data_IF_868783768994
#
_entry.id   IF_868783768994
#
_cell.length_a   1.000
_cell.length_b   1.000
_cell.length_c   1.000
_cell.angle_alpha   90.00
_cell.angle_beta   90.00
_cell.angle_gamma   90.00
#
_symmetry.space_group_name_H-M   'P 1'
#
loop_
_entity.id
_entity.type
_entity.pdbx_description
1 polymer ?
#
# COMPACT_ATOMS: atom_id res chain seq x y z
N UNK A 1 21.51 -32.13 8.42
CA UNK A 1 20.68 -31.78 7.58
C UNK A 1 21.33 -31.16 6.50
N UNK A 2 21.20 -31.72 5.27
CA UNK A 2 21.55 -31.38 3.62
C UNK A 2 20.53 -29.85 2.68
N UNK A 3 20.89 -30.17 2.09
CA UNK A 3 20.78 -28.93 1.38
C UNK A 3 19.45 -28.94 1.14
N UNK A 4 18.91 -29.72 0.92
CA UNK A 4 17.52 -30.09 0.37
C UNK A 4 16.91 -29.95 1.52
N UNK A 5 16.86 -30.55 2.94
CA UNK A 5 16.14 -30.56 3.96
C UNK A 5 16.14 -28.95 4.53
N UNK A 6 17.03 -28.17 4.04
CA UNK A 6 17.32 -27.11 4.77
C UNK A 6 16.65 -25.79 3.48
N UNK A 7 16.34 -26.55 2.58
CA UNK A 7 15.27 -25.70 1.64
C UNK A 7 13.99 -26.17 2.03
N UNK A 8 13.53 -27.55 2.41
CA UNK A 8 12.13 -27.71 3.06
C UNK A 8 12.25 -26.87 4.33
N UNK A 9 12.96 -26.61 5.35
CA UNK A 9 12.93 -26.09 6.54
C UNK A 9 12.85 -24.23 6.17
N UNK A 10 13.46 -23.86 5.22
CA UNK A 10 12.80 -22.53 4.93
C UNK A 10 11.75 -22.31 4.27
N UNK A 11 11.15 -22.91 3.51
CA UNK A 11 9.67 -22.76 3.47
C UNK A 11 8.55 -23.44 4.52
N UNK A 12 8.86 -24.51 5.43
CA UNK A 12 8.16 -24.60 6.17
C UNK A 12 8.60 -23.15 7.43
N UNK A 13 9.92 -22.75 7.59
CA UNK A 13 9.70 -21.31 8.77
C UNK A 13 8.93 -19.96 7.72
N UNK A 14 8.40 -19.91 6.54
CA UNK A 14 7.67 -18.61 6.11
C UNK A 14 6.29 -19.19 5.86
N UNK A 15 5.84 -20.59 6.21
CA UNK A 15 4.79 -21.00 5.82
C UNK A 15 4.15 -21.06 7.56
N UNK A 16 4.43 -21.27 8.41
CA UNK A 16 4.95 -21.62 10.08
C UNK A 16 3.89 -20.63 10.52
N UNK A 17 3.48 -20.52 11.87
CA UNK A 17 3.13 -19.53 12.74
C UNK A 17 4.22 -18.63 13.48
N UNK A 18 4.41 -17.39 13.62
CA UNK A 18 5.40 -16.95 14.18
C UNK A 18 5.08 -15.95 15.64
N UNK A 19 5.96 -15.85 16.60
CA UNK A 19 5.26 -15.22 17.80
C UNK A 19 5.42 -13.20 17.56
N UNK A 20 6.79 -13.63 16.64
CA UNK A 20 6.85 -11.45 16.48
C UNK A 20 7.61 -11.82 14.75
N UNK A 21 7.36 -10.77 14.10
CA UNK A 21 8.23 -10.81 13.07
C UNK A 21 9.79 -10.43 13.37
N UNK A 22 10.49 -10.22 14.55
CA UNK A 22 11.71 -9.98 14.92
C UNK A 22 12.02 -11.83 14.71
N UNK A 23 11.37 -12.70 15.38
CA UNK A 23 11.80 -14.03 15.92
C UNK A 23 11.52 -14.86 13.95
N UNK A 24 10.77 -13.86 13.21
CA UNK A 24 10.88 -14.83 12.03
C UNK A 24 11.88 -14.30 11.53
N UNK A 25 12.42 -13.43 11.37
CA UNK A 25 14.05 -12.67 10.44
C UNK A 25 14.76 -13.34 11.33
N UNK A 26 14.89 -14.05 12.56
CA UNK A 26 16.06 -14.59 12.75
C UNK A 26 15.78 -16.05 12.78
N UNK A 27 14.75 -16.89 12.56
CA UNK A 27 14.82 -18.45 12.10
C UNK A 27 14.97 -18.29 10.62
N UNK A 28 14.80 -17.42 9.48
CA UNK A 28 15.12 -17.57 8.44
C UNK A 28 16.38 -16.91 7.91
N UNK A 29 17.00 -16.09 9.25
CA UNK A 29 18.85 -16.07 8.55
C UNK A 29 19.12 -17.31 9.41
N UNK A 30 18.88 -17.90 10.08
CA UNK A 30 19.44 -18.79 10.48
C UNK A 30 19.63 -19.95 9.37
N UNK A 31 18.06 -20.38 8.90
CA UNK A 31 18.95 -21.24 7.77
C UNK A 31 18.68 -20.91 6.42
N UNK A 32 18.48 -19.34 6.16
CA UNK A 32 19.38 -18.68 4.46
C UNK A 32 21.13 -19.21 5.02
N UNK A 33 21.74 -18.88 5.88
CA UNK A 33 22.74 -18.78 5.81
C UNK A 33 23.48 -20.22 6.39
N UNK A 34 22.71 -21.04 7.02
CA UNK A 34 23.25 -22.27 6.43
C UNK A 34 22.97 -23.36 5.33
N UNK A 35 22.37 -22.79 4.24
CA UNK A 35 22.01 -23.16 2.74
C UNK A 35 22.56 -22.25 2.02
N UNK A 36 23.38 -21.10 2.84
CA UNK A 36 24.02 -20.34 1.51
C UNK A 36 25.16 -21.30 2.08
N UNK A 37 25.85 -21.39 3.04
CA UNK A 37 27.56 -22.00 3.37
C UNK A 37 27.41 -23.36 2.76
N UNK A 38 26.26 -23.97 2.92
CA UNK A 38 26.96 -25.44 2.31
C UNK A 38 27.07 -25.47 0.42
N UNK A 39 25.85 -24.37 -0.10
CA UNK A 39 25.90 -23.92 -1.14
C UNK A 39 27.06 -23.29 -2.18
N UNK A 40 27.70 -22.59 -1.08
CA UNK A 40 29.08 -22.13 -1.20
C UNK A 40 30.32 -23.06 -1.38
N UNK A 41 29.68 -24.32 -0.32
CA UNK A 41 30.87 -24.93 0.32
C UNK A 41 30.99 -26.18 -0.83
N UNK A 42 29.72 -26.41 -1.62
CA UNK A 42 29.07 -27.66 -2.13
C UNK A 42 29.28 -27.14 -3.91
N UNK A 43 28.81 -25.61 -4.13
CA UNK A 43 27.85 -26.13 -5.51
C UNK A 43 28.50 -23.98 -6.06
N UNK A 44 29.85 -23.75 -5.14
CA UNK A 44 29.70 -22.41 -5.39
C UNK A 44 29.23 -21.61 -5.80
N UNK A 45 27.30 -21.59 -5.47
CA UNK A 45 26.90 -20.85 -5.51
C UNK A 45 26.26 -19.95 -4.16
N UNK A 46 25.60 -18.63 -4.42
CA UNK A 46 24.66 -18.47 -3.24
C UNK A 46 23.11 -18.96 -3.53
N UNK A 47 22.61 -20.20 -3.15
CA UNK A 47 21.45 -20.62 -3.15
C UNK A 47 20.26 -19.62 -2.81
N UNK A 48 20.21 -19.04 -2.02
CA UNK A 48 19.21 -18.18 -1.57
C UNK A 48 19.47 -16.90 -0.97
N UNK A 49 19.83 -16.00 -2.36
CA UNK A 49 20.11 -14.64 -2.51
C UNK A 49 18.82 -13.81 -1.39
N UNK A 50 19.60 -12.34 -0.53
CA UNK A 50 18.71 -11.92 0.54
C UNK A 50 17.28 -11.37 -0.36
N UNK A 51 17.24 -10.88 -1.82
CA UNK A 51 16.48 -10.30 -2.52
C UNK A 51 15.45 -11.83 -2.33
N UNK A 52 15.67 -12.44 -2.73
CA UNK A 52 14.64 -13.51 -2.90
C UNK A 52 14.13 -14.24 -1.48
N UNK A 53 14.62 -13.67 -0.30
CA UNK A 53 14.49 -14.23 1.11
C UNK A 53 12.86 -12.98 1.33
N UNK A 54 13.34 -11.55 1.02
CA UNK A 54 12.86 -10.30 1.42
C UNK A 54 11.15 -10.57 0.23
N UNK A 55 11.70 -10.77 -1.20
CA UNK A 55 10.42 -10.88 -1.80
C UNK A 55 9.37 -11.95 -1.65
N UNK A 56 9.53 -12.92 -0.88
CA UNK A 56 9.41 -14.56 -0.32
C UNK A 56 8.82 -13.81 1.22
N UNK A 57 9.00 -13.26 1.71
CA UNK A 57 8.54 -12.10 3.42
C UNK A 57 7.45 -11.68 2.87
N UNK A 58 7.68 -10.56 1.62
CA UNK A 58 6.80 -9.53 1.59
C UNK A 58 5.09 -10.26 1.14
N UNK A 59 5.75 -11.60 0.15
CA UNK A 59 4.70 -12.10 -0.47
C UNK A 59 3.69 -12.49 0.59
N UNK A 60 3.82 -13.08 1.87
CA UNK A 60 3.41 -14.11 2.54
C UNK A 60 2.76 -12.87 3.71
N UNK A 61 3.30 -11.67 3.73
CA UNK A 61 2.48 -10.22 4.58
C UNK A 61 1.29 -9.75 3.80
N UNK A 62 0.44 -8.91 4.66
CA UNK A 62 -0.52 -8.15 4.13
C UNK A 62 0.21 -7.02 3.42
N UNK A 63 -0.07 -7.51 1.85
CA UNK A 63 0.73 -6.35 1.28
C UNK A 63 -0.01 -4.97 1.08
N UNK A 64 -1.34 -4.72 1.63
CA UNK A 64 -1.80 -3.15 1.66
C UNK A 64 -0.78 -2.58 2.86
N UNK A 65 -0.86 -3.49 3.83
CA UNK A 65 0.24 -3.15 5.05
C UNK A 65 1.58 -2.42 4.99
N UNK A 66 2.24 -3.17 4.37
CA UNK A 66 3.64 -3.05 4.04
C UNK A 66 4.48 -2.52 2.38
N UNK A 67 3.12 -3.14 1.87
CA UNK A 67 3.64 -2.48 0.03
C UNK A 67 4.04 -1.03 -0.35
N UNK A 68 3.03 -0.12 0.34
CA UNK A 68 3.52 1.44 0.79
C UNK A 68 4.63 2.18 1.27
N UNK A 69 5.49 1.07 2.07
CA UNK A 69 6.32 1.40 3.25
C UNK A 69 7.96 0.66 2.21
N UNK A 70 7.69 0.04 1.26
CA UNK A 70 8.92 -0.76 0.52
C UNK A 70 8.71 0.12 -0.81
N UNK A 71 10.33 0.61 -1.19
CA UNK A 71 10.98 1.13 -1.93
C UNK A 71 11.69 0.10 -2.58
N UNK A 72 11.68 0.32 -4.11
CA UNK A 72 12.53 -0.99 -4.79
C UNK A 72 13.36 -0.51 -5.34
N UNK A 73 14.59 0.07 -4.37
CA UNK A 73 16.07 0.60 -4.96
C UNK A 73 17.08 -0.56 -4.62
N UNK A 74 18.10 -0.48 -5.13
CA UNK A 74 19.41 -1.16 -4.51
C UNK A 74 19.79 -0.95 -2.87
N UNK A 75 19.86 0.33 -2.24
CA UNK A 75 20.11 0.84 -1.34
C UNK A 75 19.24 0.34 -0.07
N UNK A 76 17.44 0.40 -0.40
CA UNK A 76 16.19 0.74 -0.06
C UNK A 76 15.82 -1.00 0.48
N UNK A 77 15.81 -1.46 -0.53
CA UNK A 77 15.66 -2.93 -0.59
C UNK A 77 16.88 -4.23 -0.06
N UNK A 78 17.18 -4.23 1.59
CA UNK A 78 17.91 -4.88 1.75
C UNK A 78 17.33 -5.61 3.01
N UNK A 79 17.99 -6.52 3.21
CA UNK A 79 17.16 -7.01 4.64
C UNK A 79 17.17 -6.70 5.90
N UNK A 80 18.01 -5.41 6.05
CA UNK A 80 18.06 -4.88 7.36
C UNK A 80 16.97 -3.26 7.46
N UNK A 81 16.95 -2.79 6.30
CA UNK A 81 15.65 -2.06 6.05
C UNK A 81 14.36 -2.58 5.92
N UNK A 82 14.49 -3.65 5.14
CA UNK A 82 13.13 -4.43 5.28
C UNK A 82 12.57 -4.96 7.20
N UNK A 83 13.31 -5.36 7.25
CA UNK A 83 13.40 -5.85 8.57
C UNK A 83 12.80 -4.65 9.36
N UNK A 84 13.55 -3.21 9.24
CA UNK A 84 13.46 -1.98 10.34
C UNK A 84 12.22 -1.49 10.18
N UNK A 85 11.59 -1.54 8.88
CA UNK A 85 9.87 -1.04 8.04
C UNK A 85 9.30 -2.65 8.49
N UNK A 86 9.51 -3.20 8.48
CA UNK A 86 7.98 -4.20 9.21
C UNK A 86 7.93 -4.65 10.63
N UNK A 87 9.40 -4.52 11.34
CA UNK A 87 8.92 -3.97 12.79
C UNK A 87 8.37 -3.34 13.34
N UNK A 88 8.62 -2.19 12.60
CA UNK A 88 7.67 -0.49 12.49
C UNK A 88 6.32 -0.83 12.76
N UNK A 89 5.77 -1.60 11.31
CA UNK A 89 4.51 -1.97 10.97
C UNK A 89 3.81 -2.71 11.74
N UNK A 90 4.53 -3.73 12.16
CA UNK A 90 3.82 -4.84 12.70
C UNK A 90 4.28 -5.23 14.12
N UNK A 91 5.40 -4.09 15.02
CA UNK A 91 5.95 -4.56 16.11
C UNK A 91 6.29 -5.96 16.65
N UNK A 92 5.68 -6.29 18.34
CA UNK A 92 6.02 -7.89 17.97
C UNK A 92 4.56 -8.50 18.44
N UNK A 93 4.00 -8.52 17.28
CA UNK A 93 2.79 -8.81 16.59
C UNK A 93 2.63 -10.26 15.67
N UNK A 94 2.25 -11.61 16.90
CA UNK A 94 2.53 -12.77 16.12
C UNK A 94 1.97 -12.60 14.79
N UNK A 95 1.79 -14.15 13.74
CA UNK A 95 1.08 -13.81 12.59
C UNK A 95 -0.38 -13.96 12.47
N UNK A 96 -1.16 -14.54 13.57
CA UNK A 96 -3.16 -14.29 13.75
C UNK A 96 -2.81 -12.53 13.61
N UNK A 97 -2.33 -11.82 14.76
CA UNK A 97 -2.32 -10.44 14.88
C UNK A 97 -2.41 -9.95 13.58
N UNK A 98 -1.18 -10.20 12.75
CA UNK A 98 -1.02 -9.49 11.83
C UNK A 98 -2.19 -9.69 10.86
N UNK A 99 -2.72 -11.21 10.84
CA UNK A 99 -3.55 -11.41 9.68
C UNK A 99 -5.90 -10.45 10.50
N UNK A 100 -5.53 -10.56 11.69
CA UNK A 100 -6.57 -9.49 12.07
C UNK A 100 -6.01 -8.04 11.75
N UNK A 101 -5.21 -7.27 11.87
CA UNK A 101 -4.81 -6.31 11.57
C UNK A 101 -5.52 -5.85 9.80
N UNK A 102 -4.91 -7.15 9.05
CA UNK A 102 -5.21 -7.37 7.35
C UNK A 102 -6.86 -6.95 7.48
N UNK A 103 -7.29 -7.63 8.09
CA UNK A 103 -9.11 -7.90 7.81
C UNK A 103 -9.46 -6.61 8.36
N UNK A 104 -9.19 -5.92 9.21
CA UNK A 104 -9.48 -4.66 10.40
C UNK A 104 -9.21 -2.96 8.99
N UNK A 105 -8.04 -3.28 8.86
CA UNK A 105 -7.82 -2.08 7.58
C UNK A 105 -8.33 -2.61 6.50
N UNK A 106 -8.34 -3.59 6.20
CA UNK A 106 -9.55 -3.76 4.90
C UNK A 106 -10.63 -3.95 4.61
N UNK A 107 -11.74 -3.78 6.24
CA UNK A 107 -13.00 -3.22 5.91
C UNK A 107 -13.07 -1.75 5.84
N UNK A 108 -13.68 -1.73 4.35
CA UNK A 108 -13.87 -1.03 3.65
C UNK A 108 -14.48 0.49 4.28
N UNK A 109 -14.43 1.85 4.30
CA UNK A 109 -14.91 2.83 4.11
C UNK A 109 -15.89 2.24 2.81
N UNK A 110 -16.88 1.72 3.15
CA UNK A 110 -17.79 1.68 2.06
C UNK A 110 -17.90 3.57 1.70
N UNK A 111 -17.64 3.68 0.82
CA UNK A 111 -17.73 4.93 -0.19
C UNK A 111 -18.93 4.68 -1.03
N UNK A 112 -20.19 4.99 -0.29
CA UNK A 112 -21.30 4.25 -1.50
C UNK A 112 -20.80 5.07 -2.53
N UNK A 113 -20.49 4.27 -3.47
CA UNK A 113 -20.86 4.99 -5.26
C UNK A 113 -21.91 5.15 -5.60
N UNK A 114 -22.21 6.33 -5.30
CA UNK A 114 -23.73 6.89 -5.80
C UNK A 114 -23.37 7.39 -7.17
N UNK A 115 -23.38 6.56 -8.24
CA UNK A 115 -23.59 6.88 -9.43
C UNK A 115 -24.78 8.08 -9.88
N UNK A 116 -24.73 8.81 -10.27
CA UNK A 116 -25.92 9.58 -10.46
C UNK A 116 -26.61 10.65 -10.00
N UNK A 117 -26.80 11.89 -9.57
CA UNK A 117 -27.81 13.01 -9.43
C UNK A 117 -28.40 12.74 -10.48
N UNK A 118 -29.72 12.18 -10.53
CA UNK A 118 -30.77 12.61 -11.26
C UNK A 118 -31.17 13.62 -11.07
N UNK A 119 -31.15 14.64 -11.91
CA UNK A 119 -32.05 15.70 -12.05
C UNK A 119 -33.20 15.14 -11.36
N UNK A 120 -33.81 16.18 -10.00
CA UNK A 120 -35.12 15.91 -9.79
C UNK A 120 -35.50 17.41 -10.39
N UNK A 121 -36.42 17.20 -11.78
CA UNK A 121 -37.16 18.28 -12.31
C UNK A 121 -38.78 17.82 -11.47
N UNK A 122 -38.38 18.91 -10.94
CA UNK A 122 -40.05 19.46 -9.76
C UNK A 122 -40.68 18.41 -9.43
N UNK A 123 -40.59 18.46 -7.55
CA UNK A 123 -41.42 18.31 -6.67
C UNK A 123 -41.08 18.78 -5.43
N UNK A 124 -42.60 19.60 -4.86
CA UNK A 124 -43.09 19.86 -3.78
C UNK A 124 -41.87 19.93 -2.51
N UNK A 125 -41.62 21.08 -1.57
CA UNK A 125 -41.66 20.92 -0.17
C UNK A 125 -41.69 20.65 0.96
N UNK A 126 -40.95 19.81 1.59
CA UNK A 126 -41.29 19.63 2.94
C UNK A 126 -39.71 19.56 3.94
N UNK A 127 -40.08 19.82 5.28
CA UNK A 127 -38.90 20.79 5.82
C UNK A 127 -38.10 20.31 6.27
N UNK A 128 -36.86 20.92 5.61
CA UNK A 128 -35.37 19.98 6.32
C UNK A 128 -35.09 20.74 7.74
N UNK A 129 -34.81 19.91 8.26
CA UNK A 129 -34.01 20.64 10.17
C UNK A 129 -32.77 21.02 10.01
N UNK A 130 -32.66 22.49 10.78
CA UNK A 130 -31.02 22.86 10.55
C UNK A 130 -30.56 21.69 11.30
N UNK A 131 -29.40 21.92 10.77
CA UNK A 131 -28.16 21.14 11.89
C UNK A 131 -26.82 21.51 11.52
N UNK A 132 -26.19 22.32 12.02
CA UNK A 132 -24.55 22.72 12.43
C UNK A 132 -23.98 23.00 11.59
N UNK A 133 -23.62 24.31 10.78
CA UNK A 133 -22.58 24.36 10.33
C UNK A 133 -21.04 23.78 11.05
N UNK A 134 -20.44 22.85 9.98
CA UNK A 134 -19.15 22.95 10.33
C UNK A 134 -18.06 23.19 9.16
N UNK A 135 -17.33 24.05 9.68
CA UNK A 135 -16.15 24.45 8.63
C UNK A 135 -15.41 23.13 7.93
N UNK A 136 -15.43 23.24 7.15
CA UNK A 136 -14.44 22.56 5.80
C UNK A 136 -12.60 22.85 6.07
N UNK A 137 -12.33 22.39 7.02
CA UNK A 137 -10.90 22.44 7.06
C UNK A 137 -10.48 22.46 5.74
N UNK A 138 -9.70 23.02 5.25
CA UNK A 138 -9.04 23.60 4.15
C UNK A 138 -7.86 22.31 3.83
N UNK A 139 -8.06 21.80 3.07
CA UNK A 139 -6.75 20.72 2.70
C UNK A 139 -5.84 21.64 2.02
N UNK A 140 -4.99 22.39 1.92
CA UNK A 140 -4.15 23.22 1.15
C UNK A 140 -3.68 22.57 -0.01
N UNK A 141 -4.20 22.98 -0.86
CA UNK A 141 -3.40 22.18 -2.09
C UNK A 141 -3.62 23.38 -3.57
N UNK A 142 -2.38 24.00 -3.97
CA UNK A 142 -2.63 24.97 -4.90
C UNK A 142 -3.66 25.64 -5.28
N UNK A 143 -4.37 26.32 -5.26
CA UNK A 143 -5.88 26.88 -5.54
C UNK A 143 -6.26 27.00 -7.33
N UNK A 144 -5.02 27.15 -8.02
CA UNK A 144 -5.45 27.33 -9.36
C UNK A 144 -5.85 25.69 -10.02
N UNK A 145 -5.43 24.88 -9.44
CA UNK A 145 -5.71 23.72 -10.71
C UNK A 145 -7.19 22.66 -10.39
N UNK A 146 -7.46 23.09 -9.14
CA UNK A 146 -8.76 22.15 -8.63
C UNK A 146 -10.07 23.15 -9.86
N UNK A 147 -9.59 23.90 -10.55
CA UNK A 147 -10.50 24.70 -11.06
C UNK A 147 -10.75 24.79 -12.48
N UNK A 148 -9.45 24.31 -13.08
CA UNK A 148 -8.87 24.15 -14.39
C UNK A 148 -9.85 22.78 -15.27
N UNK A 149 -10.42 23.28 -16.37
CA UNK A 149 -10.44 22.65 -17.51
C UNK A 149 -10.06 21.29 -17.79
N UNK A 150 -10.41 20.01 -17.53
CA UNK A 150 -10.08 18.76 -18.09
C UNK A 150 -9.28 19.22 -19.61
N UNK A 151 -9.57 19.52 -20.78
CA UNK A 151 -9.47 19.64 -22.09
C UNK A 151 -8.30 20.46 -21.80
N UNK A 152 -8.31 21.25 -21.76
CA UNK A 152 -7.30 22.56 -21.88
C UNK A 152 -6.20 22.59 -20.56
N UNK A 153 -6.70 22.40 -19.59
CA UNK A 153 -5.61 22.18 -18.37
C UNK A 153 -5.62 23.87 -17.97
N UNK A 154 -6.75 24.34 -18.28
CA UNK A 154 -6.79 25.36 -17.88
C UNK A 154 -5.90 26.92 -18.31
N UNK A 155 -5.55 26.74 -19.88
CA UNK A 155 -4.60 27.81 -20.60
C UNK A 155 -6.11 28.91 -21.33
N UNK A 156 -7.24 28.38 -21.22
CA UNK A 156 -8.20 28.85 -22.20
C UNK A 156 -9.23 28.95 -21.09
N UNK A 157 -9.22 29.50 -19.47
CA UNK A 157 -10.06 30.05 -18.19
C UNK A 157 -10.52 31.12 -18.54
N UNK A 158 -9.75 32.00 -19.32
CA UNK A 158 -10.21 33.52 -19.44
C UNK A 158 -10.37 33.56 -20.90
N UNK A 159 -10.75 32.92 -21.92
CA UNK A 159 -11.40 33.61 -23.57
C UNK A 159 -12.26 34.41 -22.76
N UNK A 160 -12.21 35.34 -23.57
CA UNK A 160 -13.05 36.87 -23.79
C UNK A 160 -13.13 37.24 -21.94
N UNK A 161 -12.35 37.26 -21.15
CA UNK A 161 -12.33 38.44 -19.82
C UNK A 161 -13.71 37.73 -18.85
N UNK A 162 -14.78 36.35 -19.36
CA UNK A 162 -15.85 35.13 -19.14
C UNK A 162 -15.22 34.47 -18.46
N UNK A 163 -14.57 34.56 -17.22
CA UNK A 163 -13.98 33.31 -16.20
C UNK A 163 -14.05 31.84 -16.43
N UNK A 164 -13.79 30.97 -15.83
CA UNK A 164 -13.44 29.55 -15.69
C UNK A 164 -14.84 29.15 -16.69
N UNK A 165 -14.54 28.33 -18.07
CA UNK A 165 -15.57 27.42 -18.69
C UNK A 165 -15.81 26.54 -18.20
N UNK A 166 -16.68 25.52 -18.57
CA UNK A 166 -16.96 24.32 -18.26
C UNK A 166 -16.39 23.19 -19.71
N UNK A 167 -15.79 22.29 -19.34
CA UNK A 167 -15.72 21.09 -19.85
C UNK A 167 -16.06 21.26 -21.12
N UNK A 168 -17.58 21.05 -20.98
CA UNK A 168 -18.35 20.98 -22.33
C UNK A 168 -18.32 22.21 -23.29
N UNK A 169 -17.74 23.37 -23.10
CA UNK A 169 -17.49 24.56 -23.85
C UNK A 169 -16.26 24.33 -24.02
N UNK A 170 -15.71 23.88 -23.61
CA UNK A 170 -14.06 23.76 -24.27
C UNK A 170 -14.32 23.53 -25.82
N UNK A 171 -13.15 24.87 -26.20
CA UNK A 171 -12.97 24.50 -28.00
C UNK A 171 -12.02 23.43 -28.28
N UNK A 172 -11.18 22.74 -27.09
CA UNK A 172 -10.10 21.64 -27.19
C UNK A 172 -10.81 20.35 -26.85
N UNK A 173 -12.25 20.34 -27.10
CA UNK A 173 -12.97 18.91 -26.93
C UNK A 173 -13.14 17.92 -28.09
#
# INVERSE_FOLDING_TARGET
>A
MGMVELIMEFEKTMTEDFKSVAELFQKLRNVSNRLNRQGQETLRVHLLPSQLMIGKLLAMLPGHLCGPSVTFSQEEFTLEKIETKLKSIFSNKSKAEVQVMSKTTQRSIEIPVNYAARGMDGAKKGPMKKSGKRKTMMLSTDVEQANACFYCKGVYNDKNGIGHHFNKDCPMR
#
